data_IF_835038559101
#
_entry.id   IF_835038559101
#
_cell.length_a   1.000
_cell.length_b   1.000
_cell.length_c   1.000
_cell.angle_alpha   90.00
_cell.angle_beta   90.00
_cell.angle_gamma   90.00
#
_symmetry.space_group_name_H-M   'P 1'
#
loop_
_entity.id
_entity.type
_entity.pdbx_description
1 polymer ?
#
# COMPACT_ATOMS: atom_id res chain seq x y z
N UNK A 1 -5.54 5.26 -18.67
CA UNK A 1 -5.68 5.56 -17.44
C UNK A 1 -7.27 4.68 -17.06
N UNK A 2 -6.93 3.48 -17.01
CA UNK A 2 -7.89 2.57 -16.22
C UNK A 2 -6.99 1.62 -15.04
N UNK A 3 -6.02 1.87 -14.91
CA UNK A 3 -5.51 0.74 -13.98
C UNK A 3 -5.40 1.58 -12.22
N UNK A 4 -5.78 3.30 -12.05
CA UNK A 4 -5.42 3.42 -11.46
C UNK A 4 -6.71 3.42 -10.27
N UNK A 5 -7.64 3.38 -10.67
CA UNK A 5 -9.14 2.79 -9.95
C UNK A 5 -9.16 1.49 -9.11
N UNK A 6 -7.77 0.58 -9.99
CA UNK A 6 -8.31 -0.71 -9.26
C UNK A 6 -7.16 -0.62 -7.84
N UNK A 7 -6.26 0.66 -7.67
CA UNK A 7 -5.60 0.56 -5.97
C UNK A 7 -6.51 1.38 -5.20
N UNK A 8 -7.35 2.37 -5.57
CA UNK A 8 -8.44 2.85 -4.60
C UNK A 8 -9.50 1.97 -4.12
N UNK A 9 -9.76 1.26 -5.44
CA UNK A 9 -10.82 0.45 -4.69
C UNK A 9 -9.97 -0.79 -4.15
N UNK A 10 -8.91 -0.98 -4.09
CA UNK A 10 -8.79 -2.30 -3.10
C UNK A 10 -8.84 -1.33 -1.42
N UNK A 11 -8.81 -0.30 -1.29
CA UNK A 11 -9.30 -0.01 -0.07
C UNK A 11 -10.75 -0.11 0.34
N UNK A 12 -11.69 0.29 -0.47
CA UNK A 12 -13.15 0.46 0.24
C UNK A 12 -14.08 -1.04 -0.52
N UNK A 13 -13.26 -2.27 -0.43
CA UNK A 13 -14.43 -3.71 -1.39
C UNK A 13 -14.07 -4.53 -0.28
N UNK A 14 -14.69 -4.12 0.95
CA UNK A 14 -14.99 -5.29 2.19
C UNK A 14 -16.02 -5.62 2.73
N UNK A 15 -17.17 -5.44 1.82
CA UNK A 15 -18.92 -5.42 2.36
C UNK A 15 -19.33 -6.57 1.69
N UNK A 16 -19.32 -7.60 0.83
CA UNK A 16 -19.99 -8.05 -0.36
C UNK A 16 -18.88 -9.44 -0.93
N UNK A 17 -17.86 -9.99 -0.55
CA UNK A 17 -17.22 -11.27 -1.34
C UNK A 17 -17.31 -12.31 -0.41
N UNK A 18 -17.96 -13.06 -1.60
CA UNK A 18 -18.72 -14.45 -0.81
C UNK A 18 -16.96 -15.09 -0.12
N UNK A 19 -17.50 -15.51 0.98
CA UNK A 19 -15.68 -16.04 2.29
C UNK A 19 -15.10 -16.80 0.80
N UNK A 20 -13.98 -16.34 0.66
CA UNK A 20 -13.16 -16.06 -0.22
C UNK A 20 -12.41 -18.10 0.44
N UNK A 21 -11.67 -18.84 -0.22
CA UNK A 21 -11.19 -20.10 0.22
C UNK A 21 -10.78 -19.77 1.44
N UNK A 22 -11.04 -20.68 2.20
CA UNK A 22 -9.61 -20.24 3.65
C UNK A 22 -8.65 -20.33 3.37
N UNK A 23 -7.88 -19.14 3.59
CA UNK A 23 -6.71 -19.01 3.36
C UNK A 23 -5.91 -20.02 4.52
N UNK A 24 -5.51 -21.19 4.85
CA UNK A 24 -5.34 -22.20 5.82
C UNK A 24 -3.70 -22.56 5.95
N UNK A 25 -2.74 -21.60 4.84
CA UNK A 25 -1.49 -21.82 4.54
C UNK A 25 -0.52 -20.16 5.12
N UNK A 26 0.26 -20.23 5.92
CA UNK A 26 0.53 -18.89 6.30
C UNK A 26 1.34 -18.34 4.96
N UNK A 27 0.83 -17.33 4.47
CA UNK A 27 1.69 -16.78 3.49
C UNK A 27 3.05 -16.58 3.67
N UNK A 28 4.28 -16.99 2.41
CA UNK A 28 5.37 -16.55 2.79
C UNK A 28 5.48 -15.06 2.75
N UNK A 29 7.09 -14.28 3.82
CA UNK A 29 6.69 -12.96 3.53
C UNK A 29 7.25 -12.68 1.54
N UNK A 30 7.16 -11.40 1.43
CA UNK A 30 7.59 -10.73 0.46
C UNK A 30 8.71 -10.86 0.16
N UNK A 31 9.32 -11.67 -1.34
CA UNK A 31 11.03 -11.62 -1.01
C UNK A 31 10.62 -10.56 -2.03
N UNK A 32 10.16 -9.31 -3.06
CA UNK A 32 10.21 -8.34 -3.46
C UNK A 32 11.44 -7.08 -3.25
N UNK A 33 12.22 -6.78 -4.01
CA UNK A 33 12.72 -5.67 -3.24
C UNK A 33 12.64 -4.21 -3.27
N UNK A 34 12.44 -3.82 -2.91
CA UNK A 34 12.00 -2.15 -2.73
C UNK A 34 12.74 -1.73 -3.76
N UNK A 35 12.42 -0.62 -4.79
CA UNK A 35 13.23 0.22 -5.86
C UNK A 35 13.84 0.95 -4.82
N UNK A 36 14.89 1.00 -5.49
CA UNK A 36 16.06 2.38 -4.88
C UNK A 36 15.05 4.17 -4.87
N UNK A 37 15.27 4.55 -4.00
CA UNK A 37 14.71 5.92 -4.37
C UNK A 37 15.83 6.85 -5.95
N UNK A 38 15.45 8.01 -6.25
CA UNK A 38 16.11 8.88 -7.14
C UNK A 38 17.44 9.55 -6.35
N UNK A 39 18.40 9.09 -7.36
CA UNK A 39 19.52 9.77 -6.40
C UNK A 39 19.52 11.43 -6.28
N UNK A 40 20.41 11.89 -4.93
CA UNK A 40 20.49 13.70 -4.73
C UNK A 40 21.40 13.93 -6.31
N UNK A 41 20.58 15.15 -6.30
CA UNK A 41 21.04 16.16 -7.91
C UNK A 41 20.71 14.99 -9.13
N UNK A 42 19.91 13.75 -9.67
CA UNK A 42 19.35 13.30 -10.58
C UNK A 42 18.72 14.17 -11.99
N UNK A 43 18.43 15.48 -11.14
CA UNK A 43 17.59 16.55 -12.25
C UNK A 43 18.97 17.56 -13.10
N UNK A 44 20.53 17.36 -12.19
CA UNK A 44 21.29 18.12 -13.14
C UNK A 44 21.32 17.50 -14.65
N UNK A 45 21.89 18.71 -15.49
CA UNK A 45 21.44 18.64 -16.53
C UNK A 45 21.97 17.62 -17.59
N UNK A 46 23.23 17.09 -17.00
CA UNK A 46 23.96 15.43 -17.37
C UNK A 46 23.23 14.15 -17.59
N UNK A 47 22.45 14.27 -16.37
CA UNK A 47 21.73 13.25 -15.52
C UNK A 47 20.25 13.01 -16.21
N UNK A 48 19.49 14.12 -16.47
CA UNK A 48 18.23 14.93 -16.24
C UNK A 48 17.17 14.05 -17.42
N UNK A 49 18.20 13.70 -19.08
CA UNK A 49 17.55 13.25 -19.99
C UNK A 49 17.41 11.90 -19.89
N UNK A 50 18.48 11.16 -19.07
CA UNK A 50 18.34 9.33 -18.72
C UNK A 50 17.13 9.24 -17.90
N UNK A 51 17.21 9.86 -16.81
CA UNK A 51 16.28 10.05 -15.69
C UNK A 51 14.84 9.87 -16.47
N UNK A 52 14.43 10.85 -17.16
CA UNK A 52 13.11 10.85 -17.51
C UNK A 52 12.51 10.05 -18.67
N UNK A 53 13.44 9.31 -19.08
CA UNK A 53 13.59 7.92 -19.97
C UNK A 53 12.94 6.97 -19.47
N UNK A 54 13.97 7.06 -18.15
CA UNK A 54 13.55 5.93 -16.97
C UNK A 54 12.27 5.69 -16.20
N UNK A 55 11.66 7.51 -16.14
CA UNK A 55 10.61 7.42 -15.06
C UNK A 55 9.68 6.38 -14.95
N UNK A 56 9.02 6.27 -15.89
CA UNK A 56 7.85 5.59 -16.07
C UNK A 56 7.86 3.60 -15.84
N UNK A 57 9.31 3.17 -16.23
CA UNK A 57 9.61 2.26 -15.36
C UNK A 57 9.90 2.02 -14.32
N UNK A 58 10.47 3.06 -13.52
CA UNK A 58 11.22 3.19 -12.20
C UNK A 58 9.53 3.26 -11.51
N UNK A 59 8.59 4.55 -11.96
CA UNK A 59 6.84 4.48 -10.90
C UNK A 59 6.45 2.91 -11.28
N UNK A 60 6.52 2.40 -12.45
CA UNK A 60 5.37 1.20 -12.34
C UNK A 60 6.53 0.26 -11.31
N UNK A 61 7.77 0.24 -11.02
CA UNK A 61 8.22 -0.72 -10.06
C UNK A 61 7.79 -0.28 -8.57
N UNK A 62 8.01 0.59 -8.49
CA UNK A 62 7.49 1.12 -7.28
C UNK A 62 5.98 1.09 -7.29
N UNK A 63 4.90 1.48 -7.83
CA UNK A 63 3.55 0.75 -7.91
C UNK A 63 3.67 -0.59 -7.66
N UNK A 64 4.14 -1.41 -8.72
CA UNK A 64 4.45 -3.08 -8.12
C UNK A 64 4.82 -3.49 -6.94
N UNK A 65 5.56 -3.24 -6.46
CA UNK A 65 6.07 -3.15 -4.97
C UNK A 65 4.62 -2.63 -4.34
N UNK A 66 4.54 -2.11 -4.11
CA UNK A 66 3.26 -1.06 -3.60
C UNK A 66 2.13 -2.22 -2.97
N UNK A 67 1.52 -2.39 -4.67
CA UNK A 67 0.83 -3.56 -5.11
C UNK A 67 0.79 -4.89 -3.81
N UNK A 68 2.13 -5.28 -4.14
CA UNK A 68 3.09 -6.88 -3.70
C UNK A 68 2.72 -6.41 -2.48
N UNK A 69 2.60 -5.61 -1.49
CA UNK A 69 2.84 -5.35 0.30
C UNK A 69 0.94 -5.23 0.30
N UNK A 70 -0.06 -5.08 -0.43
CA UNK A 70 -1.01 -5.05 -0.35
C UNK A 70 -1.82 -6.51 -0.13
N UNK A 71 -1.28 -7.08 -1.10
CA UNK A 71 -1.74 -7.90 -1.42
C UNK A 71 -1.23 -9.40 -0.43
N UNK A 72 0.17 -9.00 0.12
CA UNK A 72 0.80 -10.14 0.58
C UNK A 72 -0.23 -9.73 2.39
N UNK A 73 -0.30 -8.51 2.63
CA UNK A 73 -1.36 -7.80 3.58
C UNK A 73 -2.13 -8.39 3.73
N UNK A 74 -3.01 -8.46 2.93
CA UNK A 74 -4.50 -8.81 2.92
C UNK A 74 -4.59 -10.40 2.99
N UNK A 75 -3.79 -11.12 2.30
CA UNK A 75 -3.50 -12.34 2.67
C UNK A 75 -2.98 -12.91 4.34
N UNK A 76 -2.21 -12.45 4.89
CA UNK A 76 -2.20 -12.42 6.05
C UNK A 76 -2.66 -12.32 6.83
N UNK A 77 -3.80 -11.06 6.66
CA UNK A 77 -4.98 -10.77 7.61
C UNK A 77 -5.81 -11.54 7.56
N UNK A 78 -6.74 -12.41 6.35
CA UNK A 78 -7.08 -13.42 6.32
C UNK A 78 -6.62 -14.61 7.04
N UNK A 79 -5.64 -15.39 6.84
CA UNK A 79 -5.01 -15.97 7.60
C UNK A 79 -5.12 -16.65 8.79
N UNK A 80 -4.79 -14.82 9.34
CA UNK A 80 -4.54 -14.81 11.05
C UNK A 80 -6.44 -14.81 11.37
N UNK A 81 -6.91 -14.48 10.85
CA UNK A 81 -8.60 -13.85 10.85
C UNK A 81 -9.01 -15.53 11.11
N UNK A 82 -8.90 -16.82 9.93
CA UNK A 82 -9.21 -18.05 9.90
C UNK A 82 -8.46 -18.48 11.01
N UNK A 83 -7.45 -18.51 11.37
CA UNK A 83 -6.76 -19.16 11.99
C UNK A 83 -7.43 -18.96 13.59
N UNK A 84 -7.53 -17.66 14.09
CA UNK A 84 -8.53 -17.53 15.34
C UNK A 84 -9.80 -18.21 15.16
N UNK A 85 -10.33 -18.38 14.25
CA UNK A 85 -12.05 -19.57 14.08
C UNK A 85 -11.31 -20.77 14.19
N UNK A 86 -10.01 -21.17 13.77
CA UNK A 86 -10.34 -22.55 13.40
C UNK A 86 -9.39 -22.82 15.10
N UNK A 87 -8.80 -22.49 15.67
CA UNK A 87 -8.45 -22.02 17.26
C UNK A 87 -10.02 -22.15 18.33
N UNK A 88 -10.59 -22.16 17.36
CA UNK A 88 -11.93 -21.94 18.24
C UNK A 88 -12.30 -19.97 19.33
N UNK A 89 -11.13 -19.56 19.05
CA UNK A 89 -11.14 -17.95 19.68
C UNK A 89 -12.12 -17.22 19.10
N UNK A 90 -12.41 -17.04 18.11
CA UNK A 90 -13.64 -16.36 17.08
C UNK A 90 -14.73 -17.31 16.20
N UNK A 91 -15.44 -16.97 15.85
CA UNK A 91 -16.56 -17.22 15.16
C UNK A 91 -16.03 -15.74 13.64
N UNK A 92 -17.26 -16.34 13.14
CA UNK A 92 -17.38 -15.66 11.49
C UNK A 92 -17.80 -14.43 11.97
N UNK A 93 -18.95 -14.25 12.87
CA UNK A 93 -19.38 -13.15 13.13
C UNK A 93 -18.33 -11.87 14.61
N UNK A 94 -17.37 -12.75 15.12
CA UNK A 94 -16.36 -12.03 14.88
C UNK A 94 -15.16 -11.70 14.63
N UNK A 95 -14.79 -12.04 13.69
CA UNK A 95 -14.45 -11.67 12.11
C UNK A 95 -14.43 -10.25 11.79
N UNK A 96 -16.16 -10.36 11.26
CA UNK A 96 -16.91 -9.30 10.53
C UNK A 96 -16.65 -8.18 11.37
N UNK A 97 -17.28 -7.87 13.29
CA UNK A 97 -17.08 -7.51 13.65
C UNK A 97 -15.74 -6.61 14.29
N UNK A 98 -14.47 -7.31 14.25
CA UNK A 98 -13.25 -7.23 14.02
C UNK A 98 -13.13 -5.99 12.71
N UNK A 99 -13.11 -6.55 11.72
CA UNK A 99 -12.87 -5.68 10.55
C UNK A 99 -13.67 -4.56 10.97
N UNK A 100 -15.33 -4.04 11.29
CA UNK A 100 -15.85 -3.12 10.71
C UNK A 100 -15.16 -1.90 12.26
N UNK A 101 -14.75 -2.79 13.58
CA UNK A 101 -14.17 -2.12 14.77
C UNK A 101 -12.84 -1.30 14.16
N UNK A 102 -11.89 -2.07 13.20
CA UNK A 102 -10.84 -1.18 12.74
C UNK A 102 -11.35 0.38 12.27
N UNK A 103 -12.55 0.32 11.91
CA UNK A 103 -12.91 1.77 10.95
C UNK A 103 -13.17 2.48 11.85
N UNK A 104 -13.73 1.88 13.17
CA UNK A 104 -13.70 3.25 14.23
C UNK A 104 -12.18 3.74 15.07
N UNK A 105 -11.02 2.86 14.69
CA UNK A 105 -9.91 2.67 15.70
C UNK A 105 -8.88 3.68 15.11
N UNK A 106 -9.22 4.97 16.23
CA UNK A 106 -8.49 6.11 15.62
C UNK A 106 -7.00 5.84 14.77
N UNK A 107 -6.10 4.97 14.84
CA UNK A 107 -4.99 4.42 14.78
C UNK A 107 -4.90 4.34 13.32
N UNK A 108 -5.56 2.94 13.15
CA UNK A 108 -6.33 2.67 11.90
C UNK A 108 -6.85 4.29 10.79
N UNK A 109 -7.71 4.93 11.40
CA UNK A 109 -8.13 6.01 10.65
C UNK A 109 -6.81 7.41 10.20
N UNK A 110 -5.80 7.34 11.24
CA UNK A 110 -4.92 8.23 11.44
C UNK A 110 -4.06 7.96 9.78
N UNK A 111 -3.53 6.09 9.82
CA UNK A 111 -3.31 5.37 8.33
C UNK A 111 -4.04 6.17 7.70
N UNK A 112 -5.66 5.75 7.34
CA UNK A 112 -6.30 6.23 6.21
C UNK A 112 -6.28 7.61 6.19
N UNK A 113 -6.11 8.77 6.56
CA UNK A 113 -6.08 9.57 6.19
C UNK A 113 -4.65 10.35 6.20
N UNK A 114 -3.77 9.94 6.14
CA UNK A 114 -2.19 9.87 5.57
C UNK A 114 -2.17 9.35 4.59
N UNK A 115 -2.64 8.49 4.02
CA UNK A 115 -2.69 7.72 3.10
C UNK A 115 -3.32 8.47 2.06
N UNK A 116 -4.15 9.25 2.36
CA UNK A 116 -5.31 9.81 1.24
C UNK A 116 -4.55 11.30 0.87
N UNK A 117 -3.60 11.91 1.71
CA UNK A 117 -3.18 13.05 1.58
C UNK A 117 -1.85 12.70 0.08
N UNK A 118 -1.13 11.43 0.70
CA UNK A 118 -0.01 11.41 -0.18
C UNK A 118 -0.58 10.33 -1.86
N UNK A 119 -1.49 9.64 -1.59
CA UNK A 119 -2.15 9.73 -2.99
C UNK A 119 -2.39 11.06 -3.70
N UNK A 120 -3.06 11.96 -3.07
CA UNK A 120 -3.46 13.66 -3.35
C UNK A 120 -1.72 14.06 -4.02
N UNK A 121 -1.20 14.51 -3.09
CA UNK A 121 -0.03 14.79 -3.84
C UNK A 121 0.60 13.65 -4.88
N UNK A 122 0.81 12.78 -4.77
CA UNK A 122 1.48 12.13 -5.99
C UNK A 122 0.80 12.64 -6.96
N UNK A 123 -0.93 12.50 -7.03
CA UNK A 123 -1.41 12.55 -8.38
C UNK A 123 -1.24 14.19 -8.37
N UNK A 124 -1.03 15.43 -7.69
CA UNK A 124 -0.61 16.52 -8.19
C UNK A 124 0.47 16.39 -8.92
N UNK A 125 1.66 16.06 -8.06
CA UNK A 125 2.88 15.94 -8.78
C UNK A 125 3.15 15.20 -10.17
N UNK A 126 2.31 13.73 -10.36
CA UNK A 126 1.73 13.72 -11.59
C UNK A 126 1.41 14.29 -12.50
N UNK A 127 0.49 14.91 -12.41
CA UNK A 127 -0.44 16.08 -13.02
C UNK A 127 0.52 17.02 -13.76
N UNK A 128 1.43 17.90 -12.30
CA UNK A 128 2.48 18.52 -12.92
C UNK A 128 3.62 18.14 -13.94
N UNK A 129 4.54 17.17 -13.38
CA UNK A 129 4.97 16.29 -14.48
C UNK A 129 4.22 16.63 -16.15
N UNK A 130 2.96 16.34 -16.19
CA UNK A 130 2.49 16.00 -17.52
C UNK A 130 2.53 17.73 -18.48
N UNK A 131 2.07 18.17 -17.28
CA UNK A 131 1.80 19.82 -17.96
C UNK A 131 3.36 20.11 -18.23
N UNK A 132 4.28 20.34 -17.79
CA UNK A 132 6.20 20.49 -17.86
C UNK A 132 6.59 19.88 -19.25
N UNK A 133 6.23 18.60 -19.39
CA UNK A 133 6.34 17.83 -20.74
C UNK A 133 5.63 18.18 -21.70
N UNK A 134 4.61 18.80 -21.70
CA UNK A 134 4.23 19.22 -22.55
C UNK A 134 4.54 20.38 -22.99
N UNK A 135 4.56 21.31 -22.02
CA UNK A 135 5.74 22.72 -22.05
C UNK A 135 6.69 22.93 -22.87
N UNK A 136 7.42 21.51 -22.89
CA UNK A 136 8.77 21.17 -23.20
C UNK A 136 9.78 22.08 -21.83
N UNK A 137 9.37 21.82 -20.80
CA UNK A 137 10.18 22.30 -19.48
C UNK A 137 10.99 21.01 -18.86
N UNK A 138 11.70 20.27 -19.25
CA UNK A 138 12.64 19.32 -18.99
C UNK A 138 12.92 19.44 -17.54
N UNK A 139 13.63 20.64 -17.47
CA UNK A 139 13.94 20.58 -15.67
C UNK A 139 12.40 20.75 -14.45
N UNK A 140 11.17 21.43 -15.39
CA UNK A 140 10.33 21.17 -14.23
C UNK A 140 9.67 19.54 -14.41
N UNK A 141 9.96 18.86 -15.51
CA UNK A 141 9.48 17.64 -15.62
C UNK A 141 10.04 16.86 -14.84
N UNK A 142 11.20 16.96 -14.81
CA UNK A 142 11.95 16.38 -13.77
C UNK A 142 11.84 16.29 -12.41
N UNK A 143 11.94 17.60 -12.24
CA UNK A 143 11.65 17.59 -10.90
C UNK A 143 10.31 17.32 -10.10
N UNK A 144 9.19 17.26 -11.27
CA UNK A 144 8.03 16.98 -10.79
C UNK A 144 7.92 15.14 -10.91
N UNK A 145 8.61 15.01 -11.59
CA UNK A 145 8.78 13.59 -11.87
C UNK A 145 9.61 12.98 -10.54
N UNK A 146 10.71 13.55 -9.62
CA UNK A 146 11.04 12.59 -8.38
C UNK A 146 9.88 13.37 -7.65
N UNK A 147 9.81 14.54 -7.48
CA UNK A 147 8.40 14.38 -6.61
C UNK A 147 7.40 13.34 -6.17
N UNK A 148 6.36 13.31 -7.71
CA UNK A 148 6.14 12.05 -7.86
C UNK A 148 6.89 10.58 -7.17
N UNK A 149 7.61 10.33 -7.48
CA UNK A 149 8.62 8.90 -7.15
C UNK A 149 8.13 9.14 -5.71
N UNK A 150 8.51 10.25 -4.74
CA UNK A 150 9.06 10.56 -3.27
C UNK A 150 7.64 10.19 -3.05
N UNK A 151 6.52 10.20 -3.71
CA UNK A 151 5.43 10.38 -3.23
C UNK A 151 4.41 9.28 -2.78
N UNK A 152 4.90 7.94 -4.08
CA UNK A 152 4.59 6.87 -4.52
C UNK A 152 5.34 6.04 -3.18
N UNK A 153 6.45 6.21 -2.79
CA UNK A 153 7.41 5.24 -1.75
C UNK A 153 6.83 6.21 -0.68
N UNK A 154 6.22 7.01 0.03
CA UNK A 154 5.47 7.10 1.12
C UNK A 154 4.39 6.73 1.40
N UNK A 155 3.36 6.56 -0.11
CA UNK A 155 2.60 5.48 -0.35
C UNK A 155 2.44 4.35 0.03
N UNK A 156 3.75 3.84 -0.71
CA UNK A 156 3.91 2.43 0.34
C UNK A 156 4.04 2.11 1.71
N UNK A 157 5.18 3.19 1.84
CA UNK A 157 5.64 3.27 3.76
C UNK A 157 4.24 3.19 4.12
N UNK A 158 3.37 4.16 3.93
CA UNK A 158 2.10 4.17 4.64
C UNK A 158 1.40 2.74 4.71
N UNK A 159 0.93 2.44 3.26
CA UNK A 159 0.49 0.59 3.57
C UNK A 159 1.39 0.17 3.92
N UNK A 160 2.64 0.00 4.08
CA UNK A 160 3.08 -1.47 4.91
C UNK A 160 3.22 -0.79 6.23
N UNK A 161 3.44 -0.02 7.09
CA UNK A 161 2.88 0.64 8.12
C UNK A 161 1.27 0.16 8.62
N UNK A 162 0.64 0.65 7.94
CA UNK A 162 -1.00 0.14 8.04
C UNK A 162 -0.89 -1.36 8.62
N UNK A 163 -0.47 -2.02 7.22
CA UNK A 163 -0.84 -3.67 7.57
C UNK A 163 -0.10 -3.98 8.79
N UNK A 164 0.85 -3.40 8.93
CA UNK A 164 1.95 -3.89 10.13
C UNK A 164 1.09 -4.02 11.49
N UNK A 165 0.44 -2.54 11.54
CA UNK A 165 -0.43 -1.98 12.31
C UNK A 165 -1.83 -3.10 12.65
N UNK A 166 -2.38 -3.02 11.88
CA UNK A 166 -3.66 -3.95 11.84
C UNK A 166 -3.36 -5.46 11.63
N UNK A 167 -2.16 -6.57 11.13
CA UNK A 167 -1.51 -7.15 11.84
C UNK A 167 -1.15 -7.50 13.06
N UNK A 168 -0.91 -6.86 13.77
CA UNK A 168 -0.42 -6.02 15.58
C UNK A 168 -1.49 -6.25 16.32
N UNK A 169 -2.77 -5.97 15.67
CA UNK A 169 -4.48 -6.24 16.11
C UNK A 169 -4.84 -7.35 16.08
N UNK A 170 -4.52 -8.31 14.70
CA UNK A 170 -4.68 -9.64 15.11
C UNK A 170 -4.11 -10.32 16.16
N UNK A 171 -2.47 -10.26 16.09
CA UNK A 171 -1.81 -10.78 17.55
C UNK A 171 -2.30 -10.54 19.09
N UNK A 172 -2.58 -8.78 18.94
CA UNK A 172 -3.04 -8.68 20.44
C UNK A 172 -4.58 -9.38 20.31
N UNK A 173 -5.74 -9.70 19.55
CA UNK A 173 -6.67 -10.32 19.78
C UNK A 173 -6.33 -11.89 20.16
N UNK A 174 -5.60 -12.61 19.03
CA UNK A 174 -5.02 -13.92 19.80
C UNK A 174 -4.84 -13.72 20.81
N UNK A 175 -3.76 -12.85 21.50
CA UNK A 175 -3.20 -13.27 22.72
C UNK A 175 -3.97 -12.85 23.94
N UNK A 176 -4.88 -11.70 23.66
CA UNK A 176 -5.98 -11.64 24.95
C UNK A 176 -7.15 -12.87 25.03
N UNK A 177 -6.97 -14.03 23.84
CA UNK A 177 -7.86 -14.98 24.20
C UNK A 177 -7.36 -16.67 24.46
N UNK A 178 -5.72 -16.19 25.11
CA UNK A 178 -4.43 -16.98 25.25
C UNK A 178 -4.18 -18.39 24.51
N UNK A 179 -4.55 -17.75 23.09
CA UNK A 179 -3.92 -18.09 21.50
C UNK A 179 -2.91 -17.89 21.34
N UNK A 180 -1.67 -18.51 20.68
CA UNK A 180 -0.85 -18.17 19.58
C UNK A 180 -1.26 -18.69 17.87
N UNK A 181 -0.82 -17.25 17.08
CA UNK A 181 -1.50 -17.37 15.42
C UNK A 181 0.34 -18.69 15.12
N UNK A 182 1.17 -19.06 15.67
CA UNK A 182 2.16 -19.39 15.58
C UNK A 182 1.97 -20.72 15.06
#
# INVERSE_FOLDING_TARGET
MRSWIAVLAALVVCAGAPIAAAQTIRPAPLALVRPSAPAPGVCAEATRATFLAGFSDHMGAVLAYGQAIGEYGERLADWKGQRLIELGAWTAEDHGAFALGLLEDEGFMGFLNASMAEVSGMTRSASAYGAAVEAGDEAGACANAVDALRAADRVVESAAAQWAYMHARYDAEAAARGVSLE
#
